data_IF_818267269006
#
_entry.id   IF_818267269006
#
_cell.length_a   1.000
_cell.length_b   1.000
_cell.length_c   1.000
_cell.angle_alpha   90.00
_cell.angle_beta   90.00
_cell.angle_gamma   90.00
#
_symmetry.space_group_name_H-M   'P 1'
#
loop_
_entity.id
_entity.type
_entity.pdbx_description
1 polymer ?
#
# COMPACT_ATOMS: atom_id res chain seq x y z
N UNK A 1 1.84 2.81 -15.58
CA UNK A 1 2.26 4.34 -16.17
C UNK A 1 3.94 3.79 -16.25
N UNK A 2 4.73 3.41 -17.86
CA UNK A 2 5.95 3.37 -17.85
C UNK A 2 6.90 4.91 -17.45
N UNK A 3 7.54 5.13 -16.39
CA UNK A 3 8.26 6.12 -16.05
C UNK A 3 10.11 5.54 -16.13
N UNK A 4 10.75 6.46 -16.03
CA UNK A 4 12.19 6.63 -15.95
C UNK A 4 12.68 5.17 -14.93
N UNK A 5 12.43 5.09 -13.64
CA UNK A 5 13.06 4.64 -13.14
C UNK A 5 12.19 3.21 -12.52
N UNK A 6 10.93 3.10 -13.22
CA UNK A 6 10.30 1.76 -13.50
C UNK A 6 8.82 2.04 -13.85
N UNK A 7 8.19 0.96 -13.56
CA UNK A 7 6.48 0.98 -14.06
C UNK A 7 5.77 1.35 -12.43
N UNK A 8 5.17 2.25 -12.83
CA UNK A 8 4.33 2.93 -12.04
C UNK A 8 2.62 2.05 -11.77
N UNK A 9 2.39 1.69 -10.84
CA UNK A 9 1.32 1.10 -10.88
C UNK A 9 0.34 1.82 -9.87
N UNK A 10 -1.41 2.02 -9.90
CA UNK A 10 -2.25 2.41 -9.31
C UNK A 10 -3.50 1.16 -8.86
N UNK A 11 -3.72 0.93 -7.78
CA UNK A 11 -4.09 -0.16 -7.40
C UNK A 11 -5.58 -0.04 -6.08
N UNK A 12 -6.25 -1.41 -6.22
CA UNK A 12 -7.12 -0.73 -5.25
C UNK A 12 -7.10 -1.62 -3.62
N UNK A 13 -7.23 -0.45 -2.45
CA UNK A 13 -7.01 -1.56 -1.38
C UNK A 13 -8.66 -1.55 -0.64
N UNK A 14 -8.85 -3.01 -0.56
CA UNK A 14 -10.04 -2.92 0.47
C UNK A 14 -9.94 -3.41 1.73
N UNK A 15 -10.58 -2.69 2.48
CA UNK A 15 -10.47 -3.22 3.71
C UNK A 15 -12.03 -2.76 4.44
N UNK A 16 -12.30 -4.10 5.74
CA UNK A 16 -13.35 -4.24 6.09
C UNK A 16 -13.35 -3.84 7.53
N UNK A 17 -14.43 -2.35 8.00
CA UNK A 17 -14.25 -1.59 8.43
C UNK A 17 -15.50 -1.73 9.44
N UNK A 18 -16.18 -0.81 10.32
CA UNK A 18 -16.97 -0.95 10.99
C UNK A 18 -18.62 -0.30 10.80
N UNK A 19 -17.77 0.36 9.64
CA UNK A 19 -18.91 1.28 8.59
C UNK A 19 -19.32 0.39 7.36
N UNK A 20 -18.79 -0.67 7.30
CA UNK A 20 -18.58 -1.75 5.92
C UNK A 20 -17.33 -1.26 5.26
N UNK A 21 -17.57 -1.75 4.38
CA UNK A 21 -16.16 -1.88 2.98
C UNK A 21 -15.53 -0.69 2.76
N UNK A 22 -14.28 -0.43 2.72
CA UNK A 22 -13.94 0.43 2.40
C UNK A 22 -12.30 0.47 1.43
N UNK A 23 -12.81 1.37 0.31
CA UNK A 23 -12.16 1.47 -0.87
C UNK A 23 -11.17 2.76 -0.92
N UNK A 24 -9.84 2.29 -0.92
CA UNK A 24 -9.06 3.19 -1.47
C UNK A 24 -7.60 2.99 -2.18
N UNK A 25 -7.18 3.65 -3.12
CA UNK A 25 -6.09 3.61 -3.50
C UNK A 25 -5.08 3.80 -3.34
N UNK A 26 -4.05 2.55 -3.50
CA UNK A 26 -2.26 2.44 -3.87
C UNK A 26 -1.61 2.77 -4.74
N UNK A 27 -0.46 3.48 -4.84
CA UNK A 27 0.70 3.20 -5.81
C UNK A 27 2.14 2.57 -5.43
N UNK A 28 2.44 1.90 -6.15
CA UNK A 28 3.86 0.64 -5.62
C UNK A 28 4.57 1.50 -7.33
N UNK A 29 5.48 0.84 -7.38
CA UNK A 29 6.19 0.73 -8.67
C UNK A 29 6.86 -0.71 -8.54
N UNK A 30 7.23 -0.95 -9.51
CA UNK A 30 7.82 -2.83 -10.09
C UNK A 30 9.21 -2.21 -11.58
N UNK A 31 10.03 -3.11 -11.10
CA UNK A 31 11.26 -2.93 -12.24
C UNK A 31 10.83 -2.45 -13.24
N UNK A 32 11.98 -2.07 -14.03
CA UNK A 32 11.32 -2.33 -15.69
C UNK A 32 11.52 -3.03 -16.93
N UNK A 33 12.64 -4.15 -16.12
CA UNK A 33 12.85 -5.10 -16.89
C UNK A 33 11.96 -6.43 -16.79
N UNK A 34 12.01 -6.46 -15.49
CA UNK A 34 11.17 -7.77 -14.73
C UNK A 34 9.86 -6.94 -13.91
N UNK A 35 9.14 -6.77 -14.39
CA UNK A 35 7.68 -5.80 -14.06
C UNK A 35 7.03 -6.75 -13.09
N UNK A 36 7.01 -8.16 -12.80
CA UNK A 36 7.36 -8.58 -11.33
C UNK A 36 7.66 -8.29 -10.22
N UNK A 37 8.84 -7.67 -9.98
CA UNK A 37 9.47 -7.36 -9.20
C UNK A 37 8.90 -6.10 -8.58
N UNK A 38 8.26 -5.90 -7.35
CA UNK A 38 7.88 -4.79 -6.65
C UNK A 38 9.30 -4.07 -6.02
N UNK A 39 9.53 -2.88 -6.36
CA UNK A 39 10.56 -2.26 -6.08
C UNK A 39 10.73 -1.14 -4.92
N UNK A 40 9.15 -0.46 -5.01
CA UNK A 40 8.90 0.29 -4.14
C UNK A 40 7.28 0.51 -3.99
N UNK A 41 6.97 0.31 -2.19
CA UNK A 41 5.66 -0.03 -1.90
C UNK A 41 5.79 1.22 -1.18
N UNK A 42 5.04 2.29 -0.77
CA UNK A 42 4.69 3.32 -0.19
C UNK A 42 3.71 2.74 0.78
N UNK A 43 4.28 3.15 2.59
CA UNK A 43 2.89 3.14 3.09
C UNK A 43 1.37 3.57 3.31
N UNK A 44 0.99 2.84 3.69
CA UNK A 44 -0.48 4.02 3.32
C UNK A 44 -1.01 3.81 2.03
N UNK A 45 -2.41 4.25 2.12
CA UNK A 45 -3.10 4.72 0.64
C UNK A 45 -2.66 6.06 0.28
N UNK A 46 -3.02 6.23 -1.39
CA UNK A 46 -2.52 7.15 -2.26
C UNK A 46 -3.46 8.31 -1.93
N UNK A 47 -4.81 7.84 -2.32
CA UNK A 47 -6.16 8.24 -2.39
C UNK A 47 -6.83 7.67 -1.14
N UNK A 48 -8.12 8.24 -0.70
CA UNK A 48 -9.02 8.02 -0.13
C UNK A 48 -10.19 8.67 -0.02
N UNK A 49 -11.43 8.17 -0.19
CA UNK A 49 -12.77 9.37 -0.41
C UNK A 49 -13.07 9.98 0.88
N UNK A 50 -13.47 11.31 0.57
CA UNK A 50 -13.16 13.01 1.66
C UNK A 50 -14.48 13.33 1.41
N UNK A 51 -14.76 13.41 2.41
CA UNK A 51 -16.52 14.75 2.66
C UNK A 51 -17.24 13.83 2.46
N UNK A 52 -18.10 14.79 0.64
CA UNK A 52 -19.02 14.23 -0.11
C UNK A 52 -18.83 12.89 -0.64
N UNK A 53 -17.54 12.59 -1.00
CA UNK A 53 -16.84 11.10 -1.98
C UNK A 53 -17.21 9.77 -0.80
N UNK A 54 -17.33 10.70 0.42
CA UNK A 54 -17.98 8.94 1.16
C UNK A 54 -19.37 8.40 1.36
N UNK A 55 -19.83 9.12 0.45
CA UNK A 55 -21.63 9.10 0.61
C UNK A 55 -22.27 8.49 -0.84
N UNK A 56 -23.30 7.55 -1.03
CA UNK A 56 -23.44 7.52 -2.36
C UNK A 56 -23.61 6.32 -1.96
N UNK A 57 -24.25 5.63 -3.45
CA UNK A 57 -24.71 3.85 -3.63
C UNK A 57 -24.03 3.25 -2.80
N UNK A 58 -22.47 3.07 -2.71
CA UNK A 58 -21.38 2.24 -2.05
C UNK A 58 -21.23 3.35 -1.34
N UNK A 59 -21.08 3.28 0.06
CA UNK A 59 -20.33 4.25 0.95
C UNK A 59 -18.84 3.93 0.87
N UNK A 60 -18.07 5.11 1.25
CA UNK A 60 -16.62 4.64 1.18
C UNK A 60 -15.80 3.78 0.42
N UNK A 61 -16.17 4.13 -0.78
CA UNK A 61 -15.77 3.51 -1.81
C UNK A 61 -14.42 4.73 -2.70
N UNK A 62 -13.67 4.81 -3.08
CA UNK A 62 -13.47 5.13 -4.44
C UNK A 62 -12.48 3.99 -5.09
N UNK A 63 -12.72 4.54 -5.92
CA UNK A 63 -12.51 3.38 -7.51
C UNK A 63 -12.01 3.91 -8.60
N UNK A 64 -10.81 3.85 -8.89
CA UNK A 64 -9.93 4.22 -10.24
C UNK A 64 -10.04 3.39 -11.57
N UNK A 65 -10.96 4.15 -12.43
CA UNK A 65 -11.59 3.69 -13.80
C UNK A 65 -9.97 3.71 -14.84
N UNK A 66 -9.07 4.29 -14.59
CA UNK A 66 -7.59 4.59 -15.32
C UNK A 66 -6.98 5.66 -15.18
N UNK A 67 -5.92 5.88 -15.70
CA UNK A 67 -5.00 6.33 -15.88
C UNK A 67 -4.55 7.21 -17.40
N UNK A 68 -4.18 8.24 -18.09
CA UNK A 68 -3.60 8.89 -18.93
C UNK A 68 -2.34 9.42 -18.91
N UNK A 69 -1.33 9.01 -19.57
CA UNK A 69 -0.33 9.80 -19.61
C UNK A 69 -0.21 11.09 -20.99
N UNK A 70 -0.35 12.49 -20.49
CA UNK A 70 0.26 13.58 -21.57
C UNK A 70 2.01 13.03 -22.25
N UNK A 71 2.02 14.31 -23.27
CA UNK A 71 3.10 14.03 -23.60
C UNK A 71 4.14 15.11 -23.16
N UNK A 72 3.70 16.48 -22.11
CA UNK A 72 3.95 16.89 -21.50
C UNK A 72 4.50 16.68 -19.73
N UNK A 73 4.24 15.39 -19.45
CA UNK A 73 4.49 14.36 -18.56
C UNK A 73 3.18 14.68 -16.95
N UNK A 74 2.13 15.19 -17.87
CA UNK A 74 0.91 15.30 -16.92
C UNK A 74 -0.08 13.73 -16.50
N UNK A 75 -0.32 13.91 -15.62
CA UNK A 75 -0.92 12.59 -15.42
C UNK A 75 -2.59 12.99 -15.33
N UNK A 76 -3.36 12.60 -15.48
CA UNK A 76 -4.78 12.16 -15.63
C UNK A 76 -5.38 10.96 -14.67
N UNK A 77 -5.83 11.10 -13.35
CA UNK A 77 -6.42 9.66 -12.96
C UNK A 77 -8.04 9.72 -12.89
N UNK A 78 -8.80 9.00 -13.72
CA UNK A 78 -9.72 9.13 -13.61
C UNK A 78 -10.28 8.15 -12.63
N UNK A 79 -11.21 8.32 -11.69
CA UNK A 79 -11.86 7.57 -10.45
C UNK A 79 -13.08 8.21 -9.82
N UNK A 80 -13.76 6.83 -9.45
CA UNK A 80 -15.00 7.25 -9.20
C UNK A 80 -15.47 7.34 -7.88
N UNK A 81 -16.02 8.00 -7.04
CA UNK A 81 -16.67 8.16 -5.83
C UNK A 81 -17.87 7.52 -5.18
N UNK A 82 -18.52 6.47 -4.41
CA UNK A 82 -18.97 5.96 -3.76
C UNK A 82 -20.33 5.49 -4.75
N UNK A 83 -19.27 5.25 -6.04
CA UNK A 83 -19.83 4.61 -7.38
C UNK A 83 -21.35 5.73 -7.81
N UNK A 84 -21.64 6.86 -7.72
CA UNK A 84 -21.81 8.03 -8.13
C UNK A 84 -21.74 9.01 -8.43
N UNK A 85 -20.44 9.38 -8.53
CA UNK A 85 -19.44 10.38 -9.32
C UNK A 85 -18.93 9.95 -9.93
N UNK A 86 -18.35 10.70 -10.76
CA UNK A 86 -16.92 10.63 -11.51
C UNK A 86 -16.09 11.80 -11.15
N UNK A 87 -14.86 12.08 -11.40
CA UNK A 87 -13.27 12.66 -10.88
C UNK A 87 -12.43 12.07 -11.92
N UNK A 88 -12.13 13.57 -12.02
CA UNK A 88 -10.68 13.51 -12.51
C UNK A 88 -9.50 14.22 -11.30
N UNK A 89 -8.54 13.76 -11.22
CA UNK A 89 -7.41 13.73 -10.39
C UNK A 89 -6.03 14.18 -11.22
N UNK A 90 -5.37 15.08 -11.09
CA UNK A 90 -4.36 16.06 -11.83
C UNK A 90 -3.39 15.98 -11.30
N UNK A 91 -2.06 15.17 -11.98
CA UNK A 91 -0.47 14.90 -11.20
C UNK A 91 0.16 15.17 -12.46
N UNK A 92 1.43 15.10 -12.30
CA UNK A 92 2.80 14.54 -12.98
C UNK A 92 3.48 13.66 -12.56
N UNK A 93 3.81 12.72 -13.53
CA UNK A 93 5.13 11.65 -13.28
C UNK A 93 5.69 11.79 -12.54
N UNK A 94 6.65 13.27 -12.17
CA UNK A 94 7.74 13.24 -11.35
C UNK A 94 7.37 13.21 -10.16
N UNK A 95 6.21 13.98 -9.63
CA UNK A 95 5.22 14.15 -8.34
C UNK A 95 4.99 12.38 -7.60
N UNK A 96 4.24 11.48 -8.56
CA UNK A 96 3.71 10.32 -8.50
C UNK A 96 4.84 9.31 -8.02
N UNK A 97 6.21 9.45 -9.31
CA UNK A 97 7.36 8.77 -8.99
C UNK A 97 7.99 9.27 -7.86
N UNK A 98 8.32 10.76 -7.45
CA UNK A 98 8.66 11.05 -5.52
C UNK A 98 7.79 10.77 -5.09
N UNK A 99 6.68 10.36 -4.65
CA UNK A 99 5.95 9.95 -3.85
C UNK A 99 5.94 8.36 -3.66
N UNK A 100 5.90 7.53 -4.65
CA UNK A 100 6.51 6.33 -4.60
C UNK A 100 7.86 6.12 -4.10
N UNK A 101 8.94 6.43 -4.16
CA UNK A 101 10.37 6.12 -4.17
C UNK A 101 10.32 6.68 -2.36
N UNK A 102 10.07 8.27 -2.38
CA UNK A 102 10.34 8.91 -1.09
C UNK A 102 9.38 8.76 0.23
N UNK A 103 8.04 8.02 -0.08
CA UNK A 103 7.29 7.54 0.90
C UNK A 103 7.79 6.39 1.72
N UNK A 104 8.01 6.22 2.61
CA UNK A 104 8.31 5.12 3.93
C UNK A 104 7.35 3.75 3.32
N UNK A 105 8.06 3.37 3.34
CA UNK A 105 7.10 1.71 3.51
C UNK A 105 6.14 1.18 5.05
N UNK A 106 5.10 0.87 5.01
CA UNK A 106 4.75 0.81 6.11
C UNK A 106 4.98 -0.69 6.67
N UNK A 107 5.39 -0.68 7.85
CA UNK A 107 6.35 -1.07 8.55
C UNK A 107 5.13 -2.26 9.34
N UNK A 108 3.80 -1.98 9.39
CA UNK A 108 2.98 -3.17 9.80
C UNK A 108 2.47 -3.98 8.41
N UNK A 109 2.77 -3.43 7.20
CA UNK A 109 2.48 -4.49 6.15
C UNK A 109 2.61 -5.78 6.44
N UNK A 110 1.50 -7.17 6.04
CA UNK A 110 1.65 -8.19 6.63
C UNK A 110 2.91 -9.11 6.09
N UNK A 111 3.78 -9.01 5.06
CA UNK A 111 5.03 -9.27 4.93
C UNK A 111 5.76 -9.07 5.75
N UNK A 112 6.13 -7.51 6.44
CA UNK A 112 7.43 -7.11 7.17
C UNK A 112 6.65 -7.60 8.53
N UNK A 113 5.36 -7.59 9.12
CA UNK A 113 5.08 -8.33 10.22
C UNK A 113 5.12 -9.55 10.28
N UNK A 114 5.10 -10.53 9.25
CA UNK A 114 5.57 -12.09 9.29
C UNK A 114 6.97 -12.07 10.09
N UNK A 115 7.76 -11.25 8.93
CA UNK A 115 9.14 -10.99 8.74
C UNK A 115 9.71 -10.85 10.63
N UNK A 116 9.02 -10.31 11.04
CA UNK A 116 9.24 -9.65 12.60
C UNK A 116 8.73 -10.53 13.02
N UNK A 117 7.55 -11.35 13.35
CA UNK A 117 7.43 -11.99 13.94
C UNK A 117 8.33 -13.63 13.53
N UNK A 118 8.67 -14.03 12.89
CA UNK A 118 9.67 -15.15 12.72
C UNK A 118 11.17 -14.71 13.19
N UNK A 119 11.46 -13.40 12.96
CA UNK A 119 12.46 -12.98 13.61
C UNK A 119 12.38 -13.09 15.46
N UNK A 120 11.23 -12.43 15.89
CA UNK A 120 11.38 -12.62 17.32
C UNK A 120 11.26 -14.56 18.06
N UNK A 121 10.59 -15.17 16.73
CA UNK A 121 10.47 -16.59 17.60
C UNK A 121 12.03 -17.11 17.49
N UNK A 122 12.42 -16.77 16.36
CA UNK A 122 14.27 -17.00 15.96
C UNK A 122 14.90 -16.51 17.23
N UNK A 123 14.72 -15.58 17.79
CA UNK A 123 15.63 -15.47 19.30
C UNK A 123 14.86 -15.83 20.43
N UNK A 124 14.00 -15.87 20.52
CA UNK A 124 13.15 -16.56 21.75
C UNK A 124 13.89 -18.23 21.51
N UNK A 125 14.06 -19.10 20.46
CA UNK A 125 14.64 -20.28 20.38
C UNK A 125 15.75 -20.17 21.03
N UNK A 126 16.83 -19.13 19.80
CA UNK A 126 17.88 -19.20 20.38
C UNK A 126 17.96 -19.23 21.88
N UNK A 127 17.41 -17.88 23.02
CA UNK A 127 17.18 -18.06 24.05
C UNK A 127 16.90 -19.06 24.85
N UNK A 128 15.51 -20.16 24.30
CA UNK A 128 15.22 -21.19 25.06
C UNK A 128 16.63 -22.43 25.00
N UNK A 129 17.38 -22.63 23.72
CA UNK A 129 17.88 -23.52 23.79
C UNK A 129 19.77 -22.81 24.85
N UNK A 130 19.69 -22.08 25.32
CA UNK A 130 20.66 -21.60 25.87
C UNK A 130 20.33 -21.92 27.58
N UNK A 131 19.80 -23.08 27.82
CA UNK A 131 20.42 -24.38 28.87
C UNK A 131 20.39 -23.95 30.51
N UNK A 132 19.93 -22.84 30.72
CA UNK A 132 20.06 -22.44 32.02
C UNK A 132 18.78 -22.15 32.84
N UNK A 133 17.92 -21.46 31.95
CA UNK A 133 16.94 -20.69 32.32
C UNK A 133 15.33 -21.60 32.92
N UNK A 134 15.41 -22.85 31.94
CA UNK A 134 14.21 -23.26 31.97
C UNK A 134 14.14 -24.34 32.96
N UNK A 135 15.59 -25.01 33.08
CA UNK A 135 15.52 -26.00 34.64
C UNK A 135 15.34 -25.77 35.85
N UNK A 136 15.66 -24.20 36.01
CA UNK A 136 15.21 -23.18 37.17
C UNK A 136 14.07 -22.66 37.12
N UNK A 137 13.18 -22.50 36.44
CA UNK A 137 12.08 -22.49 36.19
C UNK A 137 10.82 -23.50 36.92
N UNK A 138 11.37 -25.02 36.09
CA UNK A 138 10.55 -25.88 36.54
C UNK A 138 10.39 -26.65 37.67
N UNK A 139 11.63 -25.92 38.69
CA UNK A 139 12.00 -26.26 40.08
C UNK A 139 10.97 -25.56 41.04
N UNK A 140 10.02 -24.91 40.89
CA UNK A 140 9.20 -24.47 41.87
C UNK A 140 7.79 -24.66 40.80
#
# INVERSE_FOLDING_TARGET
IKAEKGWLHLAHGVRECAAGLRYVLYMYMTDLEKPWVVTHSPGGYFMAPRGEERVGDVSNVLFANGWTLRENGEVNIYYASSDTRCHVAVSSVDKLVDYVINTPEDGLRSAVSVEKRVALIENNLSLADSDSLIEEACRY
#
